data_IF_382394690437
#
_entry.id   IF_382394690437
#
_cell.length_a   1.000
_cell.length_b   1.000
_cell.length_c   1.000
_cell.angle_alpha   90.00
_cell.angle_beta   90.00
_cell.angle_gamma   90.00
#
_symmetry.space_group_name_H-M   'P 1'
#
loop_
_entity.id
_entity.type
_entity.pdbx_description
1 polymer ?
#
# COMPACT_ATOMS: atom_id res chain seq x y z
N UNK A 1 -18.22 26.35 6.67
CA UNK A 1 -17.35 26.62 7.78
C UNK A 1 -15.38 26.54 7.55
N UNK A 2 -14.67 28.17 7.20
CA UNK A 2 -14.06 28.08 7.49
C UNK A 2 -12.72 27.93 8.29
N UNK A 3 -12.38 26.36 8.48
CA UNK A 3 -11.55 26.13 9.45
C UNK A 3 -9.84 27.16 9.54
N UNK A 4 -9.80 28.10 10.15
CA UNK A 4 -8.86 28.63 10.27
C UNK A 4 -7.46 27.61 11.02
N UNK A 5 -6.52 27.35 10.43
CA UNK A 5 -5.92 26.45 11.05
C UNK A 5 -5.06 26.83 12.37
N UNK A 6 -5.02 26.44 13.33
CA UNK A 6 -4.62 27.49 14.84
C UNK A 6 -3.14 27.38 14.51
N UNK A 7 -2.33 28.24 13.82
CA UNK A 7 -0.87 28.02 13.63
C UNK A 7 -0.52 27.92 14.46
N UNK A 8 -0.13 26.59 15.53
CA UNK A 8 1.03 26.46 16.54
C UNK A 8 1.97 27.28 16.31
N UNK A 9 2.50 28.26 16.26
CA UNK A 9 4.36 28.64 16.14
C UNK A 9 5.54 27.96 16.84
N UNK A 10 5.49 27.00 16.50
CA UNK A 10 6.78 25.69 16.94
C UNK A 10 7.81 26.41 16.09
N UNK A 11 8.35 27.66 16.89
CA UNK A 11 9.00 28.60 15.36
C UNK A 11 10.41 27.58 15.38
N UNK A 12 11.15 26.91 16.30
CA UNK A 12 12.46 26.25 16.33
C UNK A 12 12.78 24.99 16.87
N UNK A 13 11.34 24.54 17.07
CA UNK A 13 11.21 23.12 17.33
C UNK A 13 10.35 22.40 16.72
N UNK A 14 9.94 23.36 15.29
CA UNK A 14 9.32 22.46 14.51
C UNK A 14 10.45 21.63 13.34
N UNK A 15 11.75 22.10 12.98
CA UNK A 15 12.58 21.47 12.49
C UNK A 15 12.44 20.14 12.82
N UNK A 16 13.11 19.93 14.23
CA UNK A 16 13.00 18.65 14.89
C UNK A 16 12.27 17.52 14.94
N UNK A 17 10.88 18.10 15.62
CA UNK A 17 9.74 17.58 16.06
C UNK A 17 9.36 16.78 14.38
N UNK A 18 9.82 17.31 13.04
CA UNK A 18 9.26 16.71 11.72
C UNK A 18 10.53 15.79 11.39
N UNK A 19 11.40 16.23 11.85
CA UNK A 19 12.74 15.05 11.79
C UNK A 19 12.63 13.72 12.58
N UNK A 20 11.83 13.73 13.62
CA UNK A 20 11.82 12.86 14.68
C UNK A 20 10.42 12.10 14.16
N UNK A 21 9.34 12.85 13.82
CA UNK A 21 8.05 11.93 13.44
C UNK A 21 8.45 11.79 12.18
N UNK A 22 9.62 11.98 10.75
CA UNK A 22 10.07 11.04 10.07
C UNK A 22 10.64 10.58 9.90
N UNK A 23 11.54 10.23 11.03
CA UNK A 23 12.17 9.15 11.24
C UNK A 23 11.63 8.06 11.94
N UNK A 24 10.92 8.35 12.67
CA UNK A 24 9.63 7.19 13.29
C UNK A 24 9.38 6.84 12.56
N UNK A 25 8.53 7.36 11.15
CA UNK A 25 7.54 7.07 10.28
C UNK A 25 8.50 5.45 9.41
N UNK A 26 10.16 6.55 9.28
CA UNK A 26 10.95 5.49 8.20
C UNK A 26 11.21 4.40 8.75
N UNK A 27 11.77 4.52 10.86
CA UNK A 27 11.86 3.26 11.23
C UNK A 27 10.90 2.21 11.52
N UNK A 28 9.27 2.70 11.34
CA UNK A 28 8.12 1.61 11.39
C UNK A 28 7.86 0.79 9.95
N UNK A 29 8.45 1.70 8.77
CA UNK A 29 8.12 1.17 7.28
C UNK A 29 9.40 0.62 7.10
N UNK A 30 10.55 0.63 7.47
CA UNK A 30 11.84 0.46 6.66
C UNK A 30 12.35 -1.25 7.61
N UNK A 31 12.25 -0.85 8.86
CA UNK A 31 12.87 -2.09 9.90
C UNK A 31 11.79 -3.04 9.23
N UNK A 32 10.47 -3.45 9.47
CA UNK A 32 10.02 -4.87 9.04
C UNK A 32 10.43 -4.92 7.17
N UNK A 33 10.34 -4.26 6.43
CA UNK A 33 10.71 -4.41 5.46
C UNK A 33 11.93 -4.76 4.86
N UNK A 34 13.55 -4.50 5.71
CA UNK A 34 14.78 -5.28 5.81
C UNK A 34 14.16 -6.67 6.71
N UNK A 35 13.76 -6.39 7.50
CA UNK A 35 13.97 -8.22 8.17
C UNK A 35 12.95 -9.33 7.46
N UNK A 36 12.11 -9.01 6.62
CA UNK A 36 11.07 -9.76 5.77
C UNK A 36 12.32 -9.67 4.40
N UNK A 37 13.50 -9.30 4.22
CA UNK A 37 14.09 -8.97 3.00
C UNK A 37 15.10 -9.86 3.27
N UNK A 38 15.82 -9.77 4.60
CA UNK A 38 16.99 -10.52 5.51
C UNK A 38 16.24 -12.00 5.70
N UNK A 39 15.37 -12.65 5.89
CA UNK A 39 14.17 -13.42 6.40
C UNK A 39 14.05 -14.04 5.12
N UNK A 40 14.00 -13.64 4.11
CA UNK A 40 13.87 -14.54 2.96
C UNK A 40 14.85 -15.25 2.33
N UNK A 41 16.26 -14.08 2.78
CA UNK A 41 17.70 -15.40 2.39
C UNK A 41 18.31 -16.48 3.26
N UNK A 42 17.14 -16.51 4.42
CA UNK A 42 17.55 -17.55 5.49
C UNK A 42 17.24 -18.72 4.74
N UNK A 43 17.99 -20.08 4.82
CA UNK A 43 18.04 -21.50 4.66
C UNK A 43 16.66 -22.21 4.94
N UNK A 44 16.19 -21.63 6.29
CA UNK A 44 15.01 -21.83 6.66
C UNK A 44 14.29 -21.16 7.54
N UNK A 45 13.09 -20.84 7.84
CA UNK A 45 12.31 -19.97 8.80
C UNK A 45 13.08 -20.39 10.42
N UNK A 46 13.22 -19.21 11.24
CA UNK A 46 13.80 -19.96 12.51
C UNK A 46 14.95 -19.88 12.46
N UNK A 47 15.94 -20.04 11.78
CA UNK A 47 17.34 -19.82 12.22
C UNK A 47 17.99 -18.44 12.09
N UNK A 48 18.91 -18.61 13.25
CA UNK A 48 19.26 -17.30 13.44
C UNK A 48 19.99 -16.26 12.62
N UNK A 49 20.13 -15.56 11.97
CA UNK A 49 20.45 -14.61 11.15
C UNK A 49 22.34 -14.12 11.52
N UNK A 50 22.68 -15.16 10.66
CA UNK A 50 24.13 -15.63 10.72
C UNK A 50 24.32 -15.99 9.08
N UNK A 51 25.01 -15.66 8.56
CA UNK A 51 25.82 -15.19 7.14
C UNK A 51 26.01 -16.94 6.82
N UNK A 52 26.23 -17.87 7.82
CA UNK A 52 26.67 -18.98 7.39
C UNK A 52 24.78 -19.74 6.96
N UNK A 53 23.72 -19.09 7.17
CA UNK A 53 22.38 -18.95 6.94
C UNK A 53 21.94 -18.76 5.60
N UNK A 54 22.61 -17.95 5.25
CA UNK A 54 22.10 -16.97 4.58
C UNK A 54 22.47 -17.94 2.88
N UNK A 55 21.27 -18.09 2.18
CA UNK A 55 21.28 -18.56 0.78
C UNK A 55 20.31 -17.90 0.12
N UNK A 56 20.69 -17.97 -1.47
CA UNK A 56 19.69 -17.77 -2.76
C UNK A 56 18.30 -19.04 -2.97
N UNK A 57 18.84 -19.95 -2.36
CA UNK A 57 18.00 -20.58 -2.75
C UNK A 57 17.00 -20.72 -2.90
N UNK A 58 16.18 -20.15 -2.00
CA UNK A 58 14.81 -20.10 -1.45
C UNK A 58 13.99 -18.75 -2.48
N UNK A 59 14.64 -17.91 -3.36
CA UNK A 59 14.60 -16.85 -3.86
C UNK A 59 14.20 -18.57 -5.47
N UNK A 60 15.26 -18.72 -5.50
CA UNK A 60 15.24 -19.63 -6.54
C UNK A 60 13.48 -20.50 -6.89
N UNK A 61 13.53 -21.37 -5.31
CA UNK A 61 12.56 -22.16 -5.60
C UNK A 61 11.53 -21.75 -5.37
N UNK A 62 11.23 -20.24 -4.60
CA UNK A 62 10.12 -19.21 -5.24
C UNK A 62 9.50 -18.99 -6.72
N UNK A 63 10.39 -18.33 -7.13
CA UNK A 63 10.46 -17.84 -8.56
C UNK A 63 10.48 -18.92 -9.53
N UNK A 64 11.13 -19.80 -9.13
CA UNK A 64 11.58 -20.98 -10.61
C UNK A 64 11.13 -22.03 -10.53
N UNK A 65 10.92 -22.78 -9.18
CA UNK A 65 10.29 -24.31 -9.18
C UNK A 65 9.22 -24.36 -8.89
N UNK A 66 8.59 -23.33 -7.69
CA UNK A 66 7.08 -23.88 -7.54
C UNK A 66 6.39 -23.01 -8.29
N UNK A 67 5.85 -23.86 -9.14
CA UNK A 67 4.55 -23.65 -10.40
C UNK A 67 3.35 -22.87 -9.47
N UNK A 68 2.90 -23.61 -7.86
CA UNK A 68 1.93 -22.89 -6.73
C UNK A 68 2.41 -21.43 -6.87
N UNK A 69 3.29 -20.89 -6.60
CA UNK A 69 3.77 -19.50 -6.03
C UNK A 69 4.02 -18.94 -7.82
N UNK A 70 4.53 -19.11 -8.64
CA UNK A 70 4.56 -18.73 -10.18
C UNK A 70 2.54 -18.34 -10.34
N UNK A 71 1.73 -19.31 -10.28
CA UNK A 71 0.07 -19.08 -10.49
C UNK A 71 -0.39 -18.65 -9.75
N UNK A 72 0.13 -18.26 -7.99
CA UNK A 72 -0.62 -17.21 -7.38
C UNK A 72 -0.15 -15.91 -8.03
N UNK A 73 1.41 -15.76 -7.83
CA UNK A 73 1.68 -14.27 -8.35
C UNK A 73 1.13 -13.73 -9.74
N UNK A 74 0.77 -14.75 -10.86
CA UNK A 74 0.38 -14.54 -12.12
C UNK A 74 -1.30 -13.65 -11.65
N UNK A 75 -1.83 -14.59 -10.43
CA UNK A 75 -2.95 -14.69 -10.37
C UNK A 75 -3.28 -13.35 -10.16
N UNK A 76 -2.85 -13.10 -8.91
CA UNK A 76 -2.48 -11.64 -7.98
C UNK A 76 -2.29 -10.35 -8.93
N UNK A 77 -0.93 -9.95 -10.11
CA UNK A 77 -1.44 -9.61 -10.94
C UNK A 77 -2.35 -9.40 -11.72
N UNK A 78 -2.89 -10.24 -12.85
CA UNK A 78 -3.85 -10.47 -13.48
C UNK A 78 -5.42 -9.48 -12.90
N UNK A 79 -5.65 -10.55 -11.40
CA UNK A 79 -6.35 -9.79 -10.36
C UNK A 79 -6.81 -8.49 -10.36
N UNK A 80 -5.49 -7.94 -10.26
CA UNK A 80 -5.43 -6.73 -9.46
C UNK A 80 -4.98 -5.45 -10.83
N UNK A 81 -5.11 -6.15 -11.79
CA UNK A 81 -4.97 -4.86 -12.94
C UNK A 81 -6.23 -5.01 -13.54
N UNK A 82 -6.79 -6.06 -13.54
CA UNK A 82 -8.27 -6.30 -13.72
C UNK A 82 -9.31 -5.41 -13.19
N UNK A 83 -8.92 -5.66 -11.83
CA UNK A 83 -9.66 -5.08 -10.96
C UNK A 83 -9.45 -3.48 -11.05
N UNK A 84 -8.36 -2.92 -11.45
CA UNK A 84 -8.31 -1.80 -11.15
C UNK A 84 -8.74 -1.24 -12.51
N UNK A 85 -8.36 -1.67 -13.50
CA UNK A 85 -9.40 -1.01 -14.48
C UNK A 85 -10.93 -0.75 -14.92
N UNK A 86 -11.35 -1.84 -13.95
CA UNK A 86 -12.63 -2.08 -13.78
C UNK A 86 -13.19 -1.12 -13.25
N UNK A 87 -12.55 -0.87 -12.10
CA UNK A 87 -13.37 0.13 -10.88
C UNK A 87 -12.78 1.70 -11.36
N UNK A 88 -11.91 1.87 -12.19
CA UNK A 88 -11.23 2.89 -12.64
C UNK A 88 -12.12 3.71 -13.76
N UNK A 89 -13.01 2.09 -14.18
CA UNK A 89 -13.56 2.74 -15.59
C UNK A 89 -15.18 3.18 -14.95
N UNK A 90 -15.86 2.13 -14.18
CA UNK A 90 -16.95 2.30 -13.44
C UNK A 90 -16.91 3.59 -12.90
N UNK A 91 -15.66 4.07 -11.92
CA UNK A 91 -15.93 4.91 -10.96
C UNK A 91 -15.62 6.16 -11.88
N UNK A 92 -14.83 6.15 -12.90
CA UNK A 92 -14.76 7.49 -13.99
C UNK A 92 -16.09 7.55 -14.63
N UNK A 93 -17.30 6.48 -15.08
CA UNK A 93 -18.38 6.97 -15.29
C UNK A 93 -19.64 7.53 -14.14
N UNK A 94 -19.54 6.82 -12.99
CA UNK A 94 -20.48 7.18 -11.94
C UNK A 94 -19.91 8.75 -11.63
N UNK A 95 -18.34 8.93 -11.38
CA UNK A 95 -18.24 10.31 -11.37
C UNK A 95 -18.66 11.20 -12.48
N UNK A 96 -18.67 10.99 -13.67
CA UNK A 96 -19.08 11.86 -15.28
C UNK A 96 -20.73 11.87 -14.83
N UNK A 97 -21.55 10.74 -14.38
CA UNK A 97 -23.14 11.25 -14.47
C UNK A 97 -22.98 12.38 -13.31
N UNK A 98 -22.75 12.06 -11.94
CA UNK A 98 -22.51 13.39 -10.72
C UNK A 98 -21.84 14.28 -11.18
N UNK A 99 -21.11 14.75 -11.95
CA UNK A 99 -20.50 15.97 -12.41
C UNK A 99 -21.25 16.87 -13.11
N UNK A 100 -21.33 16.18 -14.61
CA UNK A 100 -21.51 16.75 -15.88
C UNK A 100 -23.64 15.86 -16.27
N UNK A 101 -24.08 15.52 -15.64
CA UNK A 101 -25.25 15.20 -15.86
C UNK A 101 -26.05 15.81 -14.95
N UNK A 102 -26.27 16.12 -13.51
CA UNK A 102 -26.84 16.21 -12.93
C UNK A 102 -28.24 15.53 -12.78
N UNK A 103 -27.89 14.57 -12.31
CA UNK A 103 -29.46 14.01 -12.52
C UNK A 103 -30.48 14.72 -11.54
N UNK A 104 -31.79 14.54 -11.49
CA UNK A 104 -32.70 14.11 -9.92
C UNK A 104 -32.30 13.15 -9.31
N UNK A 105 -32.19 13.36 -7.97
CA UNK A 105 -31.50 11.94 -6.97
C UNK A 105 -29.88 12.09 -7.01
N UNK A 106 -29.22 13.07 -7.44
CA UNK A 106 -27.74 12.96 -7.09
C UNK A 106 -27.57 12.59 -5.80
N UNK A 107 -28.05 13.13 -5.06
CA UNK A 107 -28.11 12.70 -3.44
C UNK A 107 -27.59 11.69 -3.09
N UNK A 108 -28.57 10.81 -3.59
CA UNK A 108 -28.47 9.27 -3.67
C UNK A 108 -27.37 8.49 -3.96
N UNK A 109 -26.97 9.32 -5.32
CA UNK A 109 -25.69 8.51 -5.92
C UNK A 109 -24.53 8.81 -5.20
N UNK A 110 -24.53 9.97 -4.89
CA UNK A 110 -23.36 10.65 -4.13
C UNK A 110 -23.11 9.56 -2.65
N UNK A 111 -24.17 9.40 -2.10
CA UNK A 111 -24.38 8.88 -0.72
C UNK A 111 -23.49 7.72 -1.04
N UNK A 112 -24.50 6.78 -2.01
CA UNK A 112 -23.82 5.17 -2.61
C UNK A 112 -22.38 5.00 -2.82
N UNK A 113 -21.93 6.37 -3.36
CA UNK A 113 -20.80 6.38 -4.39
C UNK A 113 -19.53 6.88 -3.12
N UNK A 114 -19.83 7.49 -1.42
CA UNK A 114 -19.52 7.93 -0.32
C UNK A 114 -19.60 6.69 0.83
N UNK A 115 -20.55 5.80 0.29
CA UNK A 115 -20.57 4.75 1.24
C UNK A 115 -20.11 3.87 0.68
N UNK A 116 -18.70 3.51 0.40
CA UNK A 116 -17.89 2.21 0.71
C UNK A 116 -16.75 2.50 1.31
N UNK A 117 -16.76 2.31 2.63
CA UNK A 117 -15.50 1.39 3.10
C UNK A 117 -16.21 0.44 3.83
#
# INVERSE_FOLDING_TARGET
KSMRPMLIKLRHFKIPMVVVCLLSLAIIVLLPLVIIFLVGFLKAYGLPLKLENMTFNNYHHVLLVSKMARDAMKNSVVLSISAAIITMFVGTMVAYVIVKIKPKGKGILEVLGLLPY
#
